data_IF_149667525749
#
_entry.id   IF_149667525749
#
_cell.length_a   1.000
_cell.length_b   1.000
_cell.length_c   1.000
_cell.angle_alpha   90.00
_cell.angle_beta   90.00
_cell.angle_gamma   90.00
#
_symmetry.space_group_name_H-M   'P 1'
#
loop_
_entity.id
_entity.type
_entity.pdbx_description
1 polymer ?
#
# COMPACT_ATOMS: atom_id res chain seq x y z
N UNK A 1 -8.05 31.00 22.85
CA UNK A 1 -7.28 30.72 21.87
C UNK A 1 -7.41 29.60 21.49
N UNK A 2 -8.15 29.13 21.00
CA UNK A 2 -8.96 27.49 21.02
C UNK A 2 -9.92 27.57 19.79
N UNK A 3 -9.52 28.49 18.15
CA UNK A 3 -10.40 28.45 17.38
C UNK A 3 -9.22 27.92 15.81
N UNK A 4 -9.23 27.01 15.55
CA UNK A 4 -8.54 26.42 14.23
C UNK A 4 -8.55 25.20 14.01
N UNK A 5 -9.34 24.52 14.71
CA UNK A 5 -8.97 22.93 14.52
C UNK A 5 -10.53 21.95 13.97
N UNK A 6 -11.03 22.78 13.72
CA UNK A 6 -12.31 22.26 12.89
C UNK A 6 -11.56 21.36 12.14
N UNK A 7 -12.10 19.64 11.98
CA UNK A 7 -11.70 18.46 11.29
C UNK A 7 -12.90 18.86 9.95
N UNK A 8 -11.52 19.38 9.45
CA UNK A 8 -12.71 19.55 7.68
C UNK A 8 -12.39 18.33 6.65
N UNK A 9 -13.76 17.39 6.68
CA UNK A 9 -13.52 16.62 6.07
C UNK A 9 -12.89 16.94 4.73
N UNK A 10 -11.52 16.76 4.40
CA UNK A 10 -10.63 17.08 3.48
C UNK A 10 -10.80 15.83 2.77
N UNK A 11 -10.66 16.47 1.45
CA UNK A 11 -10.91 15.54 0.12
C UNK A 11 -9.67 14.54 0.06
N UNK A 12 -9.96 13.13 -0.59
CA UNK A 12 -9.00 12.18 -0.91
C UNK A 12 -7.33 13.03 -1.29
N UNK A 13 -7.57 13.88 -2.15
CA UNK A 13 -6.09 14.75 -2.81
C UNK A 13 -5.43 15.43 -1.91
N UNK A 14 -6.24 16.17 -0.85
CA UNK A 14 -5.40 17.26 -0.15
C UNK A 14 -4.60 16.54 0.82
N UNK A 15 -5.38 15.57 1.15
CA UNK A 15 -5.32 14.47 2.39
C UNK A 15 -3.85 13.66 1.77
N UNK A 16 -4.28 12.94 0.83
CA UNK A 16 -2.89 12.64 -0.21
C UNK A 16 -1.83 13.50 0.43
N UNK A 17 -2.12 14.57 -0.69
CA UNK A 17 -1.01 15.82 -1.11
C UNK A 17 -0.51 15.88 0.61
N UNK A 18 -0.85 16.32 1.59
CA UNK A 18 -0.49 16.51 3.21
C UNK A 18 0.43 15.48 3.76
N UNK A 19 0.04 14.60 3.67
CA UNK A 19 0.53 13.49 4.17
C UNK A 19 1.57 13.35 3.72
N UNK A 20 1.97 13.46 2.21
CA UNK A 20 3.39 13.42 1.42
C UNK A 20 4.09 14.34 1.59
N UNK A 21 3.78 15.94 1.40
CA UNK A 21 4.83 17.20 2.02
C UNK A 21 4.73 17.66 3.12
N UNK A 22 3.52 17.26 4.15
CA UNK A 22 3.78 17.95 5.45
C UNK A 22 3.67 17.28 6.37
N UNK A 23 3.85 15.33 7.01
CA UNK A 23 3.51 14.39 7.24
C UNK A 23 3.61 14.62 8.77
N UNK A 24 4.60 15.61 9.63
CA UNK A 24 4.41 16.06 10.47
C UNK A 24 3.51 17.12 11.55
N UNK A 25 2.56 17.34 10.60
CA UNK A 25 1.25 18.16 11.17
C UNK A 25 0.25 18.00 10.25
N UNK A 26 0.58 16.66 9.33
CA UNK A 26 -1.40 15.85 9.59
C UNK A 26 -1.23 14.70 10.39
N UNK A 27 -0.09 14.15 10.65
CA UNK A 27 -0.31 12.51 11.65
C UNK A 27 -1.05 13.24 13.06
N UNK A 28 -1.01 14.19 13.72
CA UNK A 28 -1.34 14.62 14.50
C UNK A 28 -2.70 15.07 14.14
N UNK A 29 -3.47 15.50 13.05
CA UNK A 29 -4.70 15.88 12.34
C UNK A 29 -5.31 14.76 12.49
N UNK A 30 -4.97 13.48 11.57
CA UNK A 30 -5.42 11.79 11.37
C UNK A 30 -5.64 11.14 12.85
N UNK A 31 -4.64 11.41 13.62
CA UNK A 31 -4.73 10.95 15.13
C UNK A 31 -6.28 11.65 15.70
N UNK A 32 -6.56 12.86 15.71
CA UNK A 32 -7.59 13.48 16.63
C UNK A 32 -9.20 12.81 15.90
N UNK A 33 -8.63 12.38 14.42
CA UNK A 33 -10.24 12.28 13.42
C UNK A 33 -10.56 10.93 14.40
N UNK A 34 -12.27 10.74 14.33
CA UNK A 34 -12.94 9.73 14.69
C UNK A 34 -13.65 8.95 13.57
N UNK A 35 -12.81 8.81 12.15
CA UNK A 35 -13.24 8.25 11.23
C UNK A 35 -12.92 6.87 11.32
N UNK A 36 -14.30 6.15 11.09
CA UNK A 36 -14.63 5.10 11.29
C UNK A 36 -14.19 3.79 10.00
N UNK A 37 -13.46 2.62 10.49
CA UNK A 37 -12.82 1.93 9.09
C UNK A 37 -13.51 1.91 7.74
N UNK A 38 -14.49 2.02 7.93
CA UNK A 38 -15.72 1.80 6.70
C UNK A 38 -15.43 3.00 5.55
N UNK A 39 -15.45 4.12 6.61
CA UNK A 39 -15.71 5.70 6.61
C UNK A 39 -13.80 5.60 5.47
N UNK A 40 -12.77 5.04 5.92
CA UNK A 40 -11.45 5.46 5.65
C UNK A 40 -11.30 4.81 4.44
N UNK A 41 -11.83 3.34 4.49
CA UNK A 41 -11.65 2.39 2.88
C UNK A 41 -12.70 2.90 1.88
N UNK A 42 -13.86 3.58 2.25
CA UNK A 42 -14.42 4.38 0.77
C UNK A 42 -14.16 5.38 0.81
N UNK A 43 -13.72 6.68 1.83
CA UNK A 43 -12.73 7.57 1.07
C UNK A 43 -11.41 7.63 0.59
N UNK A 44 -10.97 6.92 1.31
CA UNK A 44 -9.39 6.65 1.03
C UNK A 44 -8.50 5.73 0.24
N UNK A 45 -8.66 4.22 1.17
CA UNK A 45 -7.95 3.24 0.28
C UNK A 45 -8.78 2.62 -0.49
N UNK A 46 -9.74 2.69 -0.86
CA UNK A 46 -10.11 2.23 -2.36
C UNK A 46 -9.83 2.78 -3.64
N UNK A 47 -10.77 4.35 -3.62
CA UNK A 47 -9.81 4.84 -5.21
C UNK A 47 -8.25 4.72 -4.74
N UNK A 48 -7.69 4.86 -3.88
CA UNK A 48 -6.03 4.69 -3.51
C UNK A 48 -5.78 3.28 -4.48
N UNK A 49 -6.31 2.41 -4.12
CA UNK A 49 -5.99 0.69 -4.48
C UNK A 49 -6.50 0.93 -6.17
N UNK A 50 -7.72 1.38 -6.17
CA UNK A 50 -8.30 1.60 -7.77
C UNK A 50 -7.16 2.26 -8.67
N UNK A 51 -6.37 3.11 -8.37
CA UNK A 51 -5.57 4.33 -9.21
C UNK A 51 -4.50 3.18 -9.27
N UNK A 52 -3.53 2.33 -8.84
CA UNK A 52 -2.91 1.96 -8.52
C UNK A 52 -3.02 0.37 -9.51
N UNK A 53 -4.28 -0.10 -9.28
CA UNK A 53 -5.01 -0.84 -10.15
C UNK A 53 -5.25 -1.03 -11.70
N UNK A 54 -5.59 0.41 -12.12
CA UNK A 54 -5.40 0.97 -13.31
C UNK A 54 -4.42 0.80 -13.81
N UNK A 55 -3.45 1.05 -12.90
CA UNK A 55 -2.29 1.45 -13.49
C UNK A 55 -1.14 0.23 -14.06
N UNK A 56 -1.68 -0.21 -12.98
CA UNK A 56 -0.65 -2.12 -13.36
C UNK A 56 -1.67 -2.89 -14.82
N UNK A 57 -3.10 -2.43 -14.73
CA UNK A 57 -3.65 -2.82 -16.11
C UNK A 57 -3.03 -2.23 -17.35
N UNK A 58 -2.52 -0.79 -17.26
CA UNK A 58 -2.36 -0.27 -18.09
C UNK A 58 -0.94 -0.71 -18.23
N UNK A 59 -0.06 -0.58 -17.88
CA UNK A 59 1.55 -1.69 -17.47
C UNK A 59 1.49 -2.88 -18.13
N UNK A 60 0.58 -3.83 -17.73
CA UNK A 60 0.56 -4.97 -18.28
C UNK A 60 -0.05 -5.20 -20.04
N UNK A 61 -1.26 -4.75 -20.08
CA UNK A 61 -1.93 -4.95 -20.91
C UNK A 61 -1.80 -3.97 -21.96
N UNK A 62 -1.50 -2.59 -21.97
CA UNK A 62 -1.18 -1.52 -23.11
C UNK A 62 -0.04 -1.17 -23.13
N UNK A 63 1.28 -1.28 -22.36
CA UNK A 63 2.60 -0.88 -22.24
C UNK A 63 3.50 -2.49 -22.92
N UNK A 64 2.95 -3.22 -21.62
CA UNK A 64 3.71 -4.13 -21.43
C UNK A 64 5.33 -3.96 -20.77
N UNK A 65 5.88 -5.42 -20.72
CA UNK A 65 6.88 -5.46 -20.51
C UNK A 65 7.59 -5.70 -21.71
N UNK A 66 8.71 -5.08 -22.29
CA UNK A 66 9.55 -5.92 -23.42
C UNK A 66 8.76 -5.95 -24.46
N UNK A 67 9.10 -7.12 -25.06
CA UNK A 67 8.19 -7.25 -26.45
C UNK A 67 6.67 -8.01 -25.80
N UNK A 68 6.05 -8.35 -24.36
CA UNK A 68 5.37 -9.04 -23.98
C UNK A 68 4.41 -7.95 -23.36
N UNK A 69 2.78 -8.22 -23.94
CA UNK A 69 1.67 -7.80 -23.58
C UNK A 69 0.90 -8.63 -23.17
N UNK A 70 0.17 -8.47 -22.02
CA UNK A 70 -0.54 -9.43 -21.31
C UNK A 70 -2.10 -9.16 -22.38
N UNK A 71 -3.12 -10.40 -22.73
CA UNK A 71 -4.08 -9.79 -23.37
C UNK A 71 -4.98 -9.18 -22.25
N UNK A 72 -5.97 -8.35 -22.87
CA UNK A 72 -7.02 -7.82 -22.15
C UNK A 72 -7.46 -8.01 -21.14
N UNK A 73 -8.26 -9.00 -21.53
CA UNK A 73 -9.32 -9.80 -20.32
C UNK A 73 -8.23 -10.29 -19.19
N UNK A 74 -7.07 -11.19 -19.31
CA UNK A 74 -6.12 -11.13 -18.22
C UNK A 74 -5.59 -10.28 -17.56
N UNK A 75 -5.07 -9.23 -18.47
CA UNK A 75 -4.84 -8.30 -17.72
C UNK A 75 -5.68 -7.24 -16.86
N UNK A 76 -6.99 -7.33 -17.26
CA UNK A 76 -8.60 -6.70 -16.22
C UNK A 76 -8.17 -7.98 -15.01
N UNK A 77 -8.26 -9.56 -15.16
CA UNK A 77 -8.40 -10.37 -14.19
C UNK A 77 -7.14 -10.15 -13.40
N UNK A 78 -5.74 -9.26 -13.65
CA UNK A 78 -5.00 -9.36 -12.93
C UNK A 78 -5.34 -7.82 -12.28
N UNK A 79 -5.56 -6.65 -13.21
CA UNK A 79 -5.52 -5.66 -12.26
C UNK A 79 -7.21 -5.69 -11.03
N UNK A 80 -7.98 -6.47 -11.41
CA UNK A 80 -8.53 -6.78 -9.84
C UNK A 80 -8.71 -7.52 -9.14
N UNK A 81 -7.25 -8.22 -9.27
CA UNK A 81 -6.89 -9.32 -8.30
C UNK A 81 -5.92 -8.27 -7.50
N UNK A 82 -5.34 -7.27 -8.00
CA UNK A 82 -4.29 -6.28 -7.34
C UNK A 82 -5.18 -5.53 -6.56
N UNK A 83 -6.24 -4.97 -7.31
CA UNK A 83 -7.23 -4.44 -5.90
C UNK A 83 -7.54 -5.14 -4.95
N UNK A 84 -7.84 -6.25 -5.03
CA UNK A 84 -8.72 -7.31 -3.91
C UNK A 84 -7.34 -7.08 -2.96
N UNK A 85 -6.21 -7.54 -3.35
CA UNK A 85 -5.04 -7.95 -2.37
C UNK A 85 -4.27 -6.84 -1.92
N UNK A 86 -4.68 -5.83 -2.44
CA UNK A 86 -4.02 -4.27 -2.15
C UNK A 86 -5.50 -3.75 -1.05
N UNK A 87 -6.67 -4.37 -0.61
CA UNK A 87 -7.75 -3.99 0.40
C UNK A 87 -7.11 -4.87 1.02
N UNK A 88 -7.28 -6.27 0.86
CA UNK A 88 -6.64 -6.69 2.17
C UNK A 88 -5.13 -6.73 2.56
N UNK A 89 -4.16 -6.35 1.95
CA UNK A 89 -3.12 -5.82 2.41
C UNK A 89 -2.86 -5.24 3.06
N UNK A 90 -3.59 -3.78 2.97
CA UNK A 90 -4.06 -2.63 3.71
C UNK A 90 -4.34 -3.23 5.29
N UNK A 91 -5.53 -3.96 4.55
CA UNK A 91 -6.07 -4.42 6.24
C UNK A 91 -5.32 -5.56 7.05
N UNK A 92 -4.39 -5.84 6.39
CA UNK A 92 -3.62 -7.16 7.25
C UNK A 92 -2.38 -6.25 7.86
N UNK A 93 -1.81 -5.39 7.05
CA UNK A 93 -1.18 -4.56 7.82
C UNK A 93 -1.18 -3.86 8.91
N UNK A 94 -2.75 -3.28 8.75
CA UNK A 94 -3.26 -2.68 9.91
C UNK A 94 -3.01 -3.71 11.12
N UNK A 95 -3.57 -4.67 11.35
CA UNK A 95 -3.64 -5.83 12.28
C UNK A 95 -2.46 -6.28 12.65
N UNK A 96 -1.08 -6.09 11.75
CA UNK A 96 0.22 -6.45 11.98
C UNK A 96 0.52 -5.80 13.11
N UNK A 97 0.26 -3.94 12.83
CA UNK A 97 0.70 -3.07 13.63
C UNK A 97 0.08 -2.96 15.15
N UNK A 98 -1.21 -3.26 14.74
CA UNK A 98 -2.10 -2.98 15.95
C UNK A 98 -1.76 -4.65 17.28
N UNK A 99 -1.11 -5.40 16.37
CA UNK A 99 -0.86 -6.91 17.13
C UNK A 99 0.60 -6.50 17.91
N UNK A 100 1.81 -6.09 17.24
CA UNK A 100 3.06 -5.86 17.85
C UNK A 100 2.54 -4.39 18.28
N UNK A 101 2.00 -3.53 18.46
CA UNK A 101 2.08 -2.51 19.56
C UNK A 101 2.72 -2.57 20.93
N UNK A 102 1.82 -3.97 22.09
CA UNK A 102 1.82 -4.23 22.97
C UNK A 102 3.77 -4.38 23.60
N UNK A 103 4.19 -5.19 22.30
CA UNK A 103 5.84 -5.63 22.09
C UNK A 103 6.48 -4.45 22.51
N UNK A 104 5.80 -3.35 21.70
CA UNK A 104 6.50 -2.25 21.90
C UNK A 104 6.14 -0.91 22.96
N UNK A 105 5.37 -1.34 23.90
CA UNK A 105 4.87 -0.31 24.96
C UNK A 105 4.17 0.66 24.25
N UNK A 106 3.62 0.41 22.94
CA UNK A 106 2.26 0.48 22.77
C UNK A 106 1.22 0.55 22.79
N UNK A 107 -0.04 1.41 22.71
CA UNK A 107 -1.45 0.73 23.01
C UNK A 107 -2.16 0.12 21.86
N UNK A 108 -2.85 -0.90 22.11
CA UNK A 108 -3.71 -1.47 20.54
C UNK A 108 -4.99 -0.62 20.17
N UNK A 109 -4.77 -0.24 19.23
CA UNK A 109 -5.96 0.85 18.63
C UNK A 109 -6.00 0.10 17.43
N UNK A 110 -7.05 -0.76 16.85
CA UNK A 110 -7.02 -1.03 15.33
C UNK A 110 -7.68 0.01 14.67
N UNK A 111 -8.38 0.89 14.98
CA UNK A 111 -8.50 2.07 13.80
C UNK A 111 -7.24 3.11 13.65
N UNK A 112 -6.62 3.16 14.97
CA UNK A 112 -5.45 4.15 14.72
C UNK A 112 -4.35 3.17 13.77
N UNK A 113 -4.03 2.41 14.28
CA UNK A 113 -3.82 1.07 13.34
C UNK A 113 -3.66 0.91 11.80
N UNK A 114 -5.21 1.08 11.44
CA UNK A 114 -5.52 1.19 10.06
C UNK A 114 -5.02 2.30 9.44
N UNK A 115 -5.34 3.32 10.13
CA UNK A 115 -4.91 4.91 9.39
C UNK A 115 -3.71 5.12 9.06
N UNK A 116 -2.61 4.15 10.71
CA UNK A 116 -1.14 4.44 10.06
C UNK A 116 -0.69 3.72 8.75
N UNK A 117 -1.39 2.36 8.75
CA UNK A 117 -1.69 1.49 7.51
C UNK A 117 -1.49 2.43 5.93
N UNK A 118 -2.98 2.90 5.98
CA UNK A 118 -3.71 3.33 4.59
C UNK A 118 -2.55 4.29 4.03
N UNK A 119 -2.38 5.10 5.28
CA UNK A 119 -1.30 6.69 4.90
C UNK A 119 0.06 6.29 4.73
N UNK A 120 0.82 5.27 5.34
CA UNK A 120 1.92 4.99 5.36
C UNK A 120 2.10 4.53 3.94
N UNK A 121 1.00 3.63 2.88
CA UNK A 121 1.07 3.35 2.40
C UNK A 121 0.70 3.95 0.72
N UNK A 122 0.73 4.97 1.48
CA UNK A 122 -0.07 6.36 0.24
C UNK A 122 1.24 6.95 -1.02
N UNK A 123 2.60 6.77 -0.59
CA UNK A 123 3.98 6.94 -1.21
C UNK A 123 3.71 5.53 -2.47
N UNK A 124 3.31 4.86 -2.07
CA UNK A 124 3.47 3.32 -2.76
C UNK A 124 2.96 3.11 -3.83
N UNK A 125 1.13 3.54 -3.59
CA UNK A 125 0.07 3.53 -4.29
C UNK A 125 0.46 4.42 -5.31
N UNK A 126 0.74 5.73 -4.84
CA UNK A 126 0.93 6.91 -5.57
C UNK A 126 2.00 6.89 -6.60
N UNK A 127 2.94 6.01 -6.32
CA UNK A 127 4.57 5.71 -6.82
C UNK A 127 3.94 4.47 -7.50
N UNK A 128 2.83 3.98 -7.72
CA UNK A 128 2.45 3.20 -8.95
C UNK A 128 2.18 4.09 -10.30
N UNK A 129 2.33 5.05 -10.69
CA UNK A 129 2.57 5.78 -11.75
C UNK A 129 3.84 5.26 -12.40
N UNK A 130 5.21 5.30 -12.15
CA UNK A 130 6.71 5.18 -12.12
C UNK A 130 6.54 3.32 -12.68
N UNK A 131 5.82 2.74 -12.90
CA UNK A 131 6.03 1.54 -13.31
C UNK A 131 5.81 1.61 -14.44
N UNK A 132 4.87 2.86 -14.83
CA UNK A 132 4.63 2.47 -16.64
C UNK A 132 6.17 3.55 -17.17
N UNK A 133 7.62 3.71 -16.63
CA UNK A 133 8.69 4.20 -16.89
C UNK A 133 9.18 3.06 -16.54
N UNK A 134 9.80 2.20 -18.22
CA UNK A 134 10.68 1.05 -18.02
C UNK A 134 12.05 0.96 -17.49
N UNK A 135 12.77 2.12 -17.35
CA UNK A 135 14.10 1.68 -16.76
C UNK A 135 14.32 2.70 -15.76
N UNK A 136 13.42 3.36 -15.64
CA UNK A 136 13.16 4.35 -14.14
C UNK A 136 12.42 3.94 -12.66
N UNK A 137 11.48 3.19 -13.58
CA UNK A 137 9.93 2.95 -12.50
C UNK A 137 10.63 1.99 -11.48
N UNK A 138 11.39 1.19 -11.87
CA UNK A 138 11.83 0.20 -10.49
C UNK A 138 12.61 1.08 -8.77
N UNK A 139 13.01 2.09 -9.94
CA UNK A 139 14.37 2.98 -8.70
C UNK A 139 12.86 3.79 -8.06
N UNK A 140 12.11 4.25 -8.77
CA UNK A 140 11.31 5.31 -8.26
C UNK A 140 10.24 4.69 -7.45
N UNK A 141 9.82 3.68 -7.94
CA UNK A 141 8.96 3.00 -6.77
C UNK A 141 9.53 2.67 -5.99
N UNK A 142 10.54 2.34 -6.12
CA UNK A 142 11.90 1.93 -4.37
C UNK A 142 11.40 3.36 -3.11
N UNK A 143 11.85 4.63 -3.63
CA UNK A 143 12.03 5.22 -3.31
C UNK A 143 10.79 6.18 -2.78
N UNK A 144 9.42 5.50 -3.44
CA UNK A 144 8.32 5.62 -2.98
C UNK A 144 7.72 4.97 -1.66
N UNK A 145 8.59 3.41 -2.12
CA UNK A 145 8.32 2.52 -0.60
C UNK A 145 8.57 2.88 0.59
N UNK A 146 10.38 3.66 0.27
CA UNK A 146 11.08 4.18 1.62
C UNK A 146 10.70 5.45 2.50
N UNK A 147 9.57 6.02 1.13
CA UNK A 147 9.08 7.55 2.08
C UNK A 147 8.01 6.52 2.65
N UNK A 148 7.71 5.51 2.29
CA UNK A 148 5.96 4.75 3.32
C UNK A 148 6.35 4.75 4.24
N UNK A 149 8.01 3.96 4.42
CA UNK A 149 8.81 3.86 5.81
C UNK A 149 8.97 4.61 6.59
N UNK A 150 9.32 5.54 6.04
CA UNK A 150 9.57 7.49 7.05
C UNK A 150 8.34 7.47 7.55
N UNK A 151 6.48 7.12 6.45
CA UNK A 151 6.03 8.20 7.17
C UNK A 151 5.25 6.58 7.91
N UNK A 152 5.48 5.69 8.06
CA UNK A 152 4.95 4.91 9.29
C UNK A 152 5.92 5.08 10.41
N UNK A 153 7.48 5.39 10.38
CA UNK A 153 8.42 5.54 11.65
C UNK A 153 7.62 7.24 12.31
N UNK A 154 7.26 7.85 11.47
CA UNK A 154 6.67 9.25 11.80
C UNK A 154 5.16 9.03 12.81
N UNK A 155 4.32 8.01 12.10
CA UNK A 155 2.86 7.25 12.23
C UNK A 155 2.97 6.87 13.97
N UNK A 156 3.63 6.04 13.90
CA UNK A 156 3.75 4.91 14.89
C UNK A 156 3.53 5.14 16.56
N UNK A 157 4.76 6.32 16.82
CA UNK A 157 4.81 6.69 18.30
C UNK A 157 3.43 8.09 18.14
N UNK A 158 3.16 8.35 17.30
CA UNK A 158 1.65 9.34 17.85
C UNK A 158 0.69 7.99 17.80
N UNK A 159 0.27 7.42 16.51
CA UNK A 159 -1.44 6.38 16.68
C UNK A 159 -0.84 5.45 17.24
N UNK A 160 -0.01 4.99 17.79
CA UNK A 160 -0.39 3.80 18.87
C UNK A 160 0.50 3.46 20.20
N UNK A 161 0.92 5.45 20.38
CA UNK A 161 1.56 5.81 21.90
C UNK A 161 2.86 4.86 22.35
N UNK A 162 3.53 5.05 21.46
CA UNK A 162 4.67 3.69 21.54
C UNK A 162 5.97 4.95 22.00
N UNK A 163 6.42 4.70 22.84
CA UNK A 163 7.97 5.51 23.61
C UNK A 163 8.97 5.56 22.38
N UNK A 164 9.05 6.75 22.06
CA UNK A 164 10.20 7.44 21.14
C UNK A 164 11.30 6.38 20.81
N UNK A 165 12.03 5.89 21.93
CA UNK A 165 12.92 4.58 22.29
C UNK A 165 12.58 3.33 21.52
N UNK A 166 11.16 3.32 21.49
CA UNK A 166 10.80 1.80 21.23
C UNK A 166 10.48 1.99 19.39
N UNK A 167 10.22 2.81 18.77
CA UNK A 167 9.97 2.99 17.43
C UNK A 167 10.79 2.50 16.33
N UNK A 168 12.36 2.98 16.74
CA UNK A 168 13.15 2.01 15.27
C UNK A 168 12.68 0.60 15.24
N UNK A 169 12.52 -0.03 16.87
CA UNK A 169 12.24 -1.40 16.74
C UNK A 169 11.09 -2.05 16.10
N UNK A 170 10.09 -1.15 16.69
CA UNK A 170 8.59 -1.24 15.52
C UNK A 170 8.71 -1.32 14.39
N UNK A 171 9.35 0.05 13.90
CA UNK A 171 9.42 0.33 12.40
C UNK A 171 9.44 -0.66 11.66
N UNK A 172 11.28 -1.13 12.36
CA UNK A 172 12.01 -2.08 11.45
C UNK A 172 11.14 -3.61 11.43
N UNK A 173 10.60 -4.14 12.77
CA UNK A 173 10.02 -4.78 12.62
C UNK A 173 8.37 -5.23 12.07
N UNK A 174 7.50 -4.16 11.69
CA UNK A 174 6.87 -4.17 11.10
C UNK A 174 7.03 -4.34 9.39
N UNK A 175 8.06 -3.22 9.11
CA UNK A 175 8.59 -3.61 7.84
C UNK A 175 9.14 -4.96 7.55
N UNK A 176 9.54 -5.78 7.96
CA UNK A 176 9.61 -7.12 7.79
C UNK A 176 9.13 -7.84 7.76
N UNK A 177 7.58 -7.61 8.32
CA UNK A 177 6.21 -8.14 8.71
C UNK A 177 6.00 -8.03 7.38
N UNK A 178 6.22 -6.84 6.48
CA UNK A 178 5.11 -6.31 5.58
C UNK A 178 5.83 -6.58 4.19
N UNK A 179 7.22 -7.43 4.19
CA UNK A 179 8.19 -7.67 2.81
C UNK A 179 7.45 -8.82 3.50
N UNK A 180 7.51 -10.03 4.34
CA UNK A 180 6.76 -11.42 3.96
C UNK A 180 5.48 -11.20 3.75
N UNK A 181 4.26 -10.42 4.20
CA UNK A 181 2.91 -10.30 3.63
C UNK A 181 2.92 -10.25 2.15
N UNK A 182 3.76 -9.11 1.66
CA UNK A 182 3.83 -8.79 -0.10
C UNK A 182 4.49 -9.91 -0.73
N UNK A 183 5.56 -10.53 -0.14
CA UNK A 183 5.80 -12.17 -1.39
C UNK A 183 4.71 -12.96 -0.82
N UNK A 184 3.98 -12.98 0.20
CA UNK A 184 2.93 -13.72 -0.05
C UNK A 184 1.56 -13.60 -0.63
N UNK A 185 1.59 -12.75 -0.75
CA UNK A 185 0.46 -11.84 -1.26
C UNK A 185 0.91 -11.53 -3.24
N UNK A 186 1.77 -11.25 -3.49
CA UNK A 186 2.52 -11.38 -5.08
C UNK A 186 2.59 -12.62 -5.28
N UNK A 187 3.32 -13.94 -4.40
CA UNK A 187 3.02 -15.33 -4.77
C UNK A 187 1.83 -15.86 -5.11
N UNK A 188 0.64 -15.34 -4.37
CA UNK A 188 -0.90 -16.01 -4.71
C UNK A 188 -1.50 -15.23 -5.55
N UNK A 189 -1.10 -14.03 -6.15
CA UNK A 189 -1.34 -13.16 -7.55
C UNK A 189 -1.23 -13.83 -8.84
N UNK A 190 0.69 -14.25 -8.83
CA UNK A 190 1.04 -15.15 -9.91
C UNK A 190 0.51 -16.43 -10.21
N UNK A 191 -0.17 -17.36 -8.99
CA UNK A 191 -0.55 -18.42 -8.88
C UNK A 191 -2.14 -18.41 -9.28
N UNK A 192 -2.61 -17.56 -9.15
CA UNK A 192 -3.84 -17.18 -9.87
C UNK A 192 -3.99 -16.77 -11.22
N UNK A 193 -2.69 -16.05 -12.19
CA UNK A 193 -2.64 -15.81 -12.91
C UNK A 193 -2.22 -17.08 -13.76
N UNK A 194 -1.44 -17.97 -13.12
CA UNK A 194 -0.69 -19.14 -14.15
C UNK A 194 -2.45 -19.98 -14.07
N UNK A 195 -2.72 -20.17 -13.08
CA UNK A 195 -4.06 -20.98 -13.38
C UNK A 195 -5.42 -20.49 -14.35
N UNK A 196 -4.98 -19.11 -15.24
CA UNK A 196 -5.83 -18.61 -16.39
C UNK A 196 -5.01 -19.46 -17.40
N UNK A 197 -4.24 -20.24 -17.37
CA UNK A 197 -3.33 -20.65 -18.67
C UNK A 197 -2.44 -19.37 -19.14
N UNK A 198 -2.04 -18.33 -18.70
CA UNK A 198 -1.25 -17.52 -18.83
C UNK A 198 0.08 -18.10 -18.53
N UNK A 199 0.95 -18.44 -19.85
CA UNK A 199 2.84 -18.34 -19.32
C UNK A 199 3.43 -16.98 -20.10
N UNK A 200 4.23 -16.41 -19.17
CA UNK A 200 4.74 -15.20 -19.58
C UNK A 200 6.00 -15.85 -20.42
N UNK A 201 6.39 -17.18 -20.70
CA UNK A 201 7.34 -18.03 -21.63
C UNK A 201 6.45 -18.69 -22.47
N UNK A 202 6.20 -18.31 -23.60
CA UNK A 202 5.25 -19.26 -24.82
C UNK A 202 6.19 -20.20 -25.19
N UNK A 203 7.39 -20.45 -24.90
CA UNK A 203 8.57 -21.60 -25.84
C UNK A 203 8.76 -22.77 -24.47
N UNK A 204 8.20 -22.74 -23.32
CA UNK A 204 8.43 -23.79 -22.64
C UNK A 204 7.70 -24.62 -22.46
N UNK A 205 6.56 -24.93 -23.03
CA UNK A 205 5.88 -25.46 -23.34
C UNK A 205 6.39 -26.88 -24.70
N UNK A 206 6.88 -26.18 -25.43
CA UNK A 206 7.36 -26.83 -26.75
C UNK A 206 8.28 -27.96 -26.33
N UNK A 207 8.88 -28.08 -25.32
CA UNK A 207 10.04 -29.00 -25.47
C UNK A 207 9.44 -30.82 -24.85
N UNK A 208 8.29 -30.62 -24.06
CA UNK A 208 7.49 -32.12 -23.46
C UNK A 208 6.17 -32.96 -24.48
N UNK A 209 6.59 -31.78 -25.86
CA UNK A 209 5.61 -32.69 -27.20
C UNK A 209 6.32 -33.34 -27.92
N UNK A 210 7.72 -33.89 -28.03
CA UNK A 210 7.77 -34.86 -28.89
C UNK A 210 8.37 -35.97 -28.12
#
# INVERSE_FOLDING_TARGET
MQSAYAPANRGLIDRAKNILTTPKTEWPIIRAETTGVAQLYRGYVIPLAAFSAVLSFIRMSVIGVGYWRMPVLKGLAYALANFGFALLGIYLFGLIIDALAPSFAGQRNQRQALNTAAYAFTPAALGAVFTLLPALGPLLQLIACLYGIYLLYLGLPLLMQSPQEKVPGYTATVVVCIILLSVVLGVSISAIVHMTGYSPYPGAYAIHGG
#
